data_IF_816758260348
#
_entry.id   IF_816758260348
#
_cell.length_a   1.000
_cell.length_b   1.000
_cell.length_c   1.000
_cell.angle_alpha   90.00
_cell.angle_beta   90.00
_cell.angle_gamma   90.00
#
_symmetry.space_group_name_H-M   'P 1'
#
loop_
_entity.id
_entity.type
_entity.pdbx_description
1 polymer ?
#
# COMPACT_ATOMS: atom_id res chain seq x y z
N UNK A 1 -5.71 -2.92 -6.36
CA UNK A 1 -4.34 -3.13 -5.51
C UNK A 1 -4.90 -4.18 -4.79
N UNK A 2 -3.81 -5.15 -4.56
CA UNK A 2 -3.87 -6.72 -3.70
C UNK A 2 -3.54 -6.40 -2.35
N UNK A 3 -3.10 -6.86 -1.51
CA UNK A 3 -2.53 -7.25 -0.22
C UNK A 3 -1.87 -8.63 -0.32
N UNK A 4 -1.65 -9.26 0.27
CA UNK A 4 -0.68 -10.16 0.79
C UNK A 4 -0.40 -10.41 2.39
N UNK A 5 -0.98 -10.46 3.46
CA UNK A 5 -1.09 -10.54 4.72
C UNK A 5 -1.00 -11.87 5.62
N UNK A 6 0.29 -11.62 6.27
CA UNK A 6 0.19 -12.91 7.52
C UNK A 6 -0.35 -12.23 9.19
N UNK A 7 -1.64 -11.65 8.78
CA UNK A 7 -2.53 -11.26 10.27
C UNK A 7 -2.49 -12.00 11.00
N UNK A 8 -2.76 -11.56 12.28
CA UNK A 8 -2.44 -13.08 13.06
C UNK A 8 -2.44 -11.95 14.55
N UNK A 9 -2.94 -13.33 15.71
CA UNK A 9 -3.62 -12.63 16.98
C UNK A 9 -2.12 -12.14 17.85
N UNK A 10 -1.19 -12.38 17.56
CA UNK A 10 -0.08 -12.25 18.19
C UNK A 10 1.14 -11.16 17.70
N UNK A 11 0.71 -10.85 16.47
CA UNK A 11 1.64 -9.20 16.06
C UNK A 11 0.75 -8.90 15.29
N UNK A 12 0.79 -7.24 15.69
CA UNK A 12 -0.99 -7.03 15.79
C UNK A 12 -1.19 -5.89 14.32
N UNK A 13 0.44 -5.16 14.06
CA UNK A 13 0.42 -4.46 12.68
C UNK A 13 -0.31 -4.70 11.96
N UNK A 14 -0.42 -5.95 11.19
CA UNK A 14 -1.42 -6.17 9.83
C UNK A 14 -2.79 -5.40 10.16
N UNK A 15 -3.16 -5.73 11.43
CA UNK A 15 -4.38 -5.68 11.46
C UNK A 15 -4.70 -4.25 11.92
N UNK A 16 -3.63 -3.64 12.20
CA UNK A 16 -3.90 -2.48 12.60
C UNK A 16 -3.92 -1.25 11.15
N UNK A 17 -2.60 -1.79 10.07
CA UNK A 17 -2.90 -1.92 8.45
C UNK A 17 -3.73 -1.92 7.91
N UNK A 18 -5.05 -3.12 7.81
CA UNK A 18 -6.00 -3.03 7.37
C UNK A 18 -7.47 -2.18 7.89
N UNK A 19 -7.08 -1.80 9.38
CA UNK A 19 -7.80 -0.63 9.60
C UNK A 19 -8.04 0.52 8.83
N UNK A 20 -6.87 1.08 9.11
CA UNK A 20 -6.18 2.22 7.87
C UNK A 20 -6.36 1.78 6.66
N UNK A 21 -6.02 0.91 5.67
CA UNK A 21 -6.30 0.44 4.50
C UNK A 21 -8.10 0.95 4.47
N UNK A 22 -8.66 0.30 5.29
CA UNK A 22 -10.66 0.57 5.37
C UNK A 22 -10.89 2.02 4.93
N UNK A 23 -10.18 2.45 6.18
CA UNK A 23 -10.56 4.20 6.22
C UNK A 23 -10.14 5.14 5.27
N UNK A 24 -9.47 4.17 3.84
CA UNK A 24 -9.04 4.95 2.95
C UNK A 24 -9.01 3.97 1.67
N UNK A 25 -10.30 3.62 1.96
CA UNK A 25 -10.97 2.50 0.60
C UNK A 25 -11.42 3.36 -0.30
N UNK A 26 -11.74 4.83 -0.25
CA UNK A 26 -12.37 5.31 -1.43
C UNK A 26 -10.99 5.87 -2.38
N UNK A 27 -9.48 5.65 -1.83
CA UNK A 27 -8.53 6.25 -2.71
C UNK A 27 -7.99 4.71 -3.10
N UNK A 28 -8.62 3.70 -3.55
CA UNK A 28 -7.95 2.22 -3.98
C UNK A 28 -9.28 1.68 -4.41
N UNK A 29 -9.03 1.10 -4.81
CA UNK A 29 -9.74 -0.23 -5.95
C UNK A 29 -9.38 -1.36 -5.34
N UNK A 30 -9.73 -2.20 -4.02
CA UNK A 30 -8.79 -3.16 -3.78
C UNK A 30 -9.51 -4.19 -4.35
N UNK A 31 -8.75 -4.86 -5.36
CA UNK A 31 -8.68 -6.50 -5.34
C UNK A 31 -8.45 -7.65 -5.11
N UNK A 32 -7.96 -7.56 -3.78
CA UNK A 32 -7.89 -8.63 -2.92
C UNK A 32 -7.01 -8.02 -1.56
N UNK A 33 -7.71 -9.07 -0.27
CA UNK A 33 -7.41 -9.34 1.16
C UNK A 33 -6.67 -10.79 1.22
N UNK A 34 -5.48 -11.16 0.49
CA UNK A 34 -5.20 -12.33 1.14
C UNK A 34 -4.49 -12.74 2.23
N UNK A 35 -5.02 -13.73 2.96
CA UNK A 35 -4.46 -13.88 3.86
C UNK A 35 -3.39 -15.02 3.62
N UNK A 36 -2.25 -15.18 4.02
CA UNK A 36 -0.94 -16.23 3.42
C UNK A 36 -0.12 -16.01 4.73
N UNK A 37 1.00 -16.51 4.49
CA UNK A 37 1.95 -16.70 5.37
C UNK A 37 2.99 -15.65 5.23
N UNK A 38 3.76 -15.97 6.40
CA UNK A 38 4.99 -14.86 6.58
C UNK A 38 5.92 -15.36 7.41
N UNK A 39 6.43 -13.73 8.46
CA UNK A 39 7.43 -14.06 9.80
C UNK A 39 6.29 -14.65 10.77
N UNK A 40 5.41 -14.09 11.10
CA UNK A 40 3.97 -14.18 12.15
C UNK A 40 3.37 -16.03 11.69
N UNK A 41 3.13 -15.79 10.49
CA UNK A 41 2.43 -17.52 10.41
C UNK A 41 2.95 -18.51 9.37
N UNK A 42 3.34 -19.40 9.75
CA UNK A 42 4.69 -20.21 8.68
C UNK A 42 3.72 -20.98 7.91
N UNK A 43 2.56 -21.52 8.69
CA UNK A 43 1.76 -22.32 7.88
C UNK A 43 0.22 -22.28 8.38
N UNK A 44 -0.57 -21.38 7.37
CA UNK A 44 -1.59 -21.33 7.77
C UNK A 44 -2.80 -22.02 7.60
N UNK A 45 -2.57 -23.30 7.33
CA UNK A 45 -3.77 -24.50 7.71
C UNK A 45 -3.97 -24.61 9.30
N UNK A 46 -3.02 -24.84 10.38
CA UNK A 46 -3.20 -24.34 11.77
C UNK A 46 -4.51 -23.83 11.92
N UNK A 47 -4.89 -24.92 13.13
CA UNK A 47 -5.68 -23.63 13.98
C UNK A 47 -4.66 -23.03 15.32
N UNK A 48 -5.05 -22.18 15.55
CA UNK A 48 -6.16 -20.63 15.06
C UNK A 48 -5.65 -20.35 13.27
N UNK A 49 -3.96 -20.52 13.21
CA UNK A 49 -3.68 -19.66 12.09
C UNK A 49 -4.80 -19.73 10.94
N UNK A 50 -5.98 -20.48 10.59
CA UNK A 50 -6.47 -20.86 9.19
C UNK A 50 -7.81 -19.96 10.08
N UNK A 51 -8.49 -19.46 10.97
CA UNK A 51 -9.22 -18.49 11.56
C UNK A 51 -8.87 -17.25 11.12
N UNK A 52 -7.67 -16.84 10.85
CA UNK A 52 -7.12 -15.41 10.97
C UNK A 52 -8.02 -14.65 9.93
N UNK A 53 -8.41 -15.62 8.96
CA UNK A 53 -9.10 -14.40 8.02
C UNK A 53 -10.48 -13.83 8.58
N UNK A 54 -10.77 -14.30 9.69
CA UNK A 54 -11.80 -14.05 10.34
C UNK A 54 -11.53 -12.35 10.54
N UNK A 55 -10.28 -12.20 11.43
CA UNK A 55 -9.79 -11.01 11.00
C UNK A 55 -10.24 -9.81 10.06
N UNK A 56 -9.93 -9.85 8.97
CA UNK A 56 -9.88 -9.26 7.84
C UNK A 56 -11.13 -8.94 7.33
N UNK A 57 -12.12 -10.19 7.77
CA UNK A 57 -13.96 -9.78 7.94
C UNK A 57 -14.22 -9.36 8.75
N UNK A 58 -13.61 -9.38 10.03
CA UNK A 58 -14.17 -8.49 11.40
C UNK A 58 -13.64 -6.89 10.99
N UNK A 59 -13.12 -6.56 10.14
CA UNK A 59 -12.45 -5.04 9.87
C UNK A 59 -13.31 -4.97 8.74
N UNK A 60 -13.63 -5.66 7.48
CA UNK A 60 -14.81 -5.25 6.73
C UNK A 60 -16.34 -4.90 7.52
N UNK A 61 -16.30 -5.62 8.27
CA UNK A 61 -18.13 -5.72 8.84
C UNK A 61 -17.96 -4.44 10.22
N UNK A 62 -16.59 -4.26 10.55
CA UNK A 62 -16.56 -2.52 11.11
C UNK A 62 -16.59 -1.50 10.26
N UNK A 63 -15.96 -1.57 9.04
CA UNK A 63 -16.31 -0.81 7.68
C UNK A 63 -17.54 -0.36 7.25
N UNK A 64 -17.98 -1.29 6.99
CA UNK A 64 -19.63 -1.40 6.57
C UNK A 64 -20.45 -0.57 7.71
N UNK A 65 -20.38 -0.81 9.04
CA UNK A 65 -20.97 -0.14 10.18
C UNK A 65 -20.52 1.69 9.99
N UNK A 66 -19.58 1.89 9.35
CA UNK A 66 -19.11 3.05 9.47
C UNK A 66 -18.98 3.65 7.85
N UNK A 67 -19.14 3.10 7.07
CA UNK A 67 -19.08 3.00 5.66
C UNK A 67 -20.97 4.80 5.35
N UNK A 68 -21.90 4.52 5.66
CA UNK A 68 -23.04 5.84 6.24
C UNK A 68 -22.40 6.79 6.19
N UNK A 69 -21.01 6.79 7.22
CA UNK A 69 -20.45 8.15 7.46
C UNK A 69 -19.37 8.89 6.67
N UNK A 70 -18.39 7.49 6.16
CA UNK A 70 -17.58 7.66 5.13
C UNK A 70 -17.82 8.81 3.78
N UNK A 71 -19.17 8.28 3.49
CA UNK A 71 -20.21 8.04 2.30
C UNK A 71 -20.29 9.52 2.43
N UNK A 72 -20.81 10.15 3.26
CA UNK A 72 -21.15 11.20 3.90
C UNK A 72 -19.97 12.77 3.24
N UNK A 73 -18.56 12.19 3.16
CA UNK A 73 -17.63 13.22 2.72
C UNK A 73 -17.55 13.26 1.05
N UNK A 74 -17.77 12.50 -0.04
CA UNK A 74 -17.90 12.68 -1.33
C UNK A 74 -19.00 12.41 -1.76
N UNK A 75 -20.34 12.42 -1.01
CA UNK A 75 -21.51 12.63 -1.55
C UNK A 75 -22.70 11.58 -1.82
N UNK A 76 -21.61 10.13 -1.73
CA UNK A 76 -21.43 9.40 -2.63
C UNK A 76 -23.08 8.09 -1.75
N UNK A 77 -23.84 7.70 -2.99
CA UNK A 77 -25.48 7.19 -2.21
C UNK A 77 -25.09 5.69 -3.30
N UNK A 78 -25.25 4.59 -2.28
CA UNK A 78 -25.11 3.53 -3.28
C UNK A 78 -23.72 2.90 -3.18
N UNK A 79 -23.58 1.57 -4.36
CA UNK A 79 -22.46 1.10 -4.95
C UNK A 79 -22.09 0.35 -6.63
N UNK A 80 -22.73 1.54 -7.29
CA UNK A 80 -22.40 1.73 -8.25
C UNK A 80 -21.46 0.70 -9.19
N UNK A 81 -20.42 1.03 -8.59
CA UNK A 81 -18.82 0.95 -9.15
C UNK A 81 -18.55 -0.47 -8.57
N UNK A 82 -19.41 -1.25 -8.20
CA UNK A 82 -18.46 -2.56 -6.82
C UNK A 82 -18.43 -3.34 -8.59
N UNK A 83 -19.14 -3.35 -9.71
CA UNK A 83 -18.94 -4.29 -10.90
C UNK A 83 -18.47 -3.97 -12.26
N UNK A 84 -16.90 -3.02 -11.25
CA UNK A 84 -16.71 -2.09 -12.61
C UNK A 84 -15.44 -1.30 -11.85
N UNK A 85 -14.79 -0.95 -12.83
CA UNK A 85 -13.65 0.26 -12.62
C UNK A 85 -14.15 1.36 -11.72
N UNK A 86 -13.32 1.45 -10.72
CA UNK A 86 -13.05 2.27 -9.46
C UNK A 86 -12.50 3.75 -9.80
N UNK A 87 -13.29 4.81 -9.34
CA UNK A 87 -12.14 5.70 -9.49
C UNK A 87 -11.92 6.50 -7.99
N UNK A 88 -10.58 7.14 -8.06
CA UNK A 88 -10.89 7.83 -6.49
C UNK A 88 -11.76 9.07 -6.11
N UNK A 89 -12.19 8.24 -4.68
CA UNK A 89 -12.83 8.67 -3.95
C UNK A 89 -14.13 8.22 -3.63
N UNK A 90 -14.33 6.74 -4.83
CA UNK A 90 -15.35 6.43 -4.35
C UNK A 90 -15.52 5.17 -3.61
N UNK A 91 -16.08 4.86 -2.33
CA UNK A 91 -16.45 4.03 -1.49
C UNK A 91 -17.01 2.59 -1.72
N UNK A 92 -15.52 1.62 -2.09
CA UNK A 92 -16.48 -0.14 -2.57
C UNK A 92 -17.59 -0.15 -1.33
N UNK A 93 -18.79 -0.91 -1.23
CA UNK A 93 -19.58 -1.71 -0.32
C UNK A 93 -18.58 -2.93 0.52
N UNK A 94 -18.69 -2.86 1.43
CA UNK A 94 -18.63 -3.81 2.21
C UNK A 94 -18.80 -5.67 1.54
N UNK A 95 -19.70 -5.45 1.04
CA UNK A 95 -19.69 -6.75 -0.30
C UNK A 95 -18.78 -7.45 -1.15
N UNK A 96 -18.62 -6.24 -1.38
CA UNK A 96 -17.97 -5.89 -2.94
C UNK A 96 -16.38 -6.26 -2.52
N UNK A 97 -15.86 -5.48 -0.89
CA UNK A 97 -14.66 -6.20 -0.56
C UNK A 97 -14.98 -7.89 0.49
N UNK A 98 -15.65 -8.21 1.11
CA UNK A 98 -15.70 -9.44 1.43
C UNK A 98 -15.34 -10.44 0.42
N UNK A 99 -15.87 -10.22 -0.97
CA UNK A 99 -16.27 -11.02 -2.00
C UNK A 99 -14.68 -11.31 -2.13
N UNK A 100 -14.19 -10.55 -1.80
CA UNK A 100 -12.08 -10.13 -2.44
C UNK A 100 -11.16 -10.94 -1.25
N UNK A 101 -11.99 -11.20 -0.22
CA UNK A 101 -11.18 -11.56 1.32
C UNK A 101 -10.77 -13.60 0.63
N UNK A 102 -9.89 -13.71 0.20
CA UNK A 102 -9.25 -15.14 -0.05
C UNK A 102 -8.35 -15.57 0.90
N UNK A 103 -7.83 -16.97 1.22
CA UNK A 103 -7.06 -17.42 1.59
C UNK A 103 -5.89 -17.90 0.32
N UNK A 104 -4.31 -17.35 0.82
CA UNK A 104 -3.24 -17.36 -0.16
C UNK A 104 -2.93 -19.00 0.40
N UNK A 105 -1.54 -18.83 -0.17
CA UNK A 105 -0.27 -20.27 -0.03
C UNK A 105 -0.42 -20.42 1.62
N UNK A 106 -0.60 -21.83 1.71
CA UNK A 106 -0.72 -22.37 3.35
C UNK A 106 1.09 -22.53 3.47
N UNK A 107 1.60 -22.15 3.31
CA UNK A 107 2.76 -22.75 3.59
C UNK A 107 3.68 -21.95 3.02
N UNK A 108 4.88 -21.44 4.43
CA UNK A 108 5.93 -20.36 4.06
C UNK A 108 7.32 -20.99 3.22
N UNK A 109 7.98 -20.00 2.38
CA UNK A 109 9.31 -20.23 1.76
C UNK A 109 9.03 -21.12 0.18
N UNK A 110 10.01 -20.60 -0.50
CA UNK A 110 10.76 -20.92 -2.09
C UNK A 110 9.83 -22.32 -2.32
N UNK A 111 10.57 -23.57 -1.40
CA UNK A 111 10.10 -25.14 -1.17
C UNK A 111 8.46 -25.47 -1.78
N UNK A 112 7.60 -24.43 -1.38
CA UNK A 112 6.19 -24.57 -1.44
C UNK A 112 5.90 -23.78 -2.55
N UNK A 113 6.77 -23.52 -3.89
CA UNK A 113 6.17 -22.82 -4.81
C UNK A 113 6.28 -23.89 -6.04
N UNK A 114 5.19 -25.01 -6.11
CA UNK A 114 5.12 -25.96 -7.44
C UNK A 114 3.85 -25.59 -7.46
N UNK A 115 3.37 -27.50 -8.33
CA UNK A 115 1.91 -27.58 -9.21
C UNK A 115 1.25 -27.95 -8.60
N UNK A 116 1.23 -28.09 -7.64
CA UNK A 116 0.28 -28.35 -6.12
C UNK A 116 -0.37 -27.67 -5.40
N UNK A 117 0.71 -26.34 -4.99
CA UNK A 117 0.25 -25.61 -4.04
C UNK A 117 -0.99 -24.09 -4.47
N UNK A 118 -1.24 -24.68 -5.80
CA UNK A 118 -2.46 -23.23 -5.90
C UNK A 118 -2.76 -22.93 -4.83
N UNK A 119 -3.66 -21.75 -4.72
CA UNK A 119 -4.72 -21.23 -3.87
C UNK A 119 -5.79 -20.07 -4.30
N UNK A 120 -7.12 -19.81 -3.69
CA UNK A 120 -7.95 -18.97 -4.33
C UNK A 120 -7.28 -17.85 -4.13
N UNK A 121 -6.17 -17.41 -3.16
CA UNK A 121 -5.84 -15.97 -3.57
C UNK A 121 -4.48 -15.85 -4.65
N UNK A 122 -4.10 -17.19 -5.35
CA UNK A 122 -3.40 -17.11 -6.06
C UNK A 122 -4.02 -17.07 -7.56
N UNK A 123 -5.23 -17.66 -7.63
CA UNK A 123 -6.03 -17.24 -8.78
C UNK A 123 -6.99 -16.07 -8.43
N UNK A 124 -7.11 -15.88 -7.93
CA UNK A 124 -7.22 -14.13 -7.83
C UNK A 124 -6.72 -13.42 -8.17
N UNK A 125 -5.55 -13.54 -7.77
CA UNK A 125 -4.17 -12.59 -7.85
C UNK A 125 -4.04 -12.75 -9.82
N UNK A 126 -4.16 -14.07 -10.53
CA UNK A 126 -3.86 -14.32 -11.56
C UNK A 126 -5.29 -13.66 -12.34
N UNK A 127 -6.41 -13.78 -12.16
CA UNK A 127 -7.81 -13.28 -12.53
C UNK A 127 -7.89 -11.57 -12.96
N UNK A 128 -7.12 -11.02 -11.53
CA UNK A 128 -7.31 -9.61 -11.50
C UNK A 128 -6.15 -9.03 -12.56
N UNK A 129 -4.76 -9.65 -12.36
CA UNK A 129 -3.80 -9.44 -13.36
C UNK A 129 -4.26 -9.19 -14.55
N UNK A 130 -4.93 -10.64 -14.83
CA UNK A 130 -5.66 -10.59 -16.63
C UNK A 130 -6.84 -9.70 -17.08
N UNK A 131 -7.77 -8.99 -16.18
CA UNK A 131 -8.73 -8.11 -16.69
C UNK A 131 -8.20 -6.81 -17.45
N UNK A 132 -9.07 -6.48 -18.41
CA UNK A 132 -9.33 -5.56 -19.02
C UNK A 132 -9.22 -3.79 -18.42
N UNK A 133 -7.97 -4.23 -17.78
CA UNK A 133 -7.50 -2.80 -17.45
C UNK A 133 -6.70 -2.15 -17.74
N UNK A 134 -5.63 -1.38 -18.06
CA UNK A 134 -4.48 -0.54 -18.09
C UNK A 134 -3.88 -0.27 -16.94
N UNK A 135 -4.91 -0.13 -15.75
CA UNK A 135 -3.58 0.50 -15.01
C UNK A 135 -3.14 -0.64 -14.11
N UNK A 136 -1.73 -0.76 -14.06
CA UNK A 136 -1.23 -1.98 -13.20
C UNK A 136 -1.94 -2.53 -11.84
N UNK A 137 -1.85 -3.57 -11.71
CA UNK A 137 -2.13 -4.33 -10.23
C UNK A 137 -0.73 -3.96 -9.01
N UNK A 138 -1.51 -3.44 -8.23
CA UNK A 138 0.09 -3.58 -7.19
C UNK A 138 -0.33 -4.57 -5.86
N UNK A 139 0.85 -5.60 -5.92
CA UNK A 139 0.41 -6.06 -4.62
C UNK A 139 1.59 -5.75 -3.69
N UNK A 140 0.78 -5.48 -2.52
CA UNK A 140 1.24 -5.58 -1.18
C UNK A 140 1.54 -6.56 -0.50
N UNK A 141 3.08 -6.52 -0.45
CA UNK A 141 3.51 -7.89 0.56
C UNK A 141 3.53 -7.79 2.29
N UNK A 142 2.65 -7.75 2.88
CA UNK A 142 2.44 -7.51 4.09
C UNK A 142 3.63 -8.47 5.00
N UNK A 143 2.84 -9.87 4.62
CA UNK A 143 3.72 -10.58 5.05
C UNK A 143 5.07 -11.45 4.03
N UNK A 144 4.68 -12.87 3.97
CA UNK A 144 5.37 -13.54 2.74
C UNK A 144 4.86 -13.27 1.08
N UNK A 145 5.98 -13.64 0.86
CA UNK A 145 5.52 -13.54 -1.46
C UNK A 145 5.00 -14.70 -1.87
N UNK A 146 4.96 -15.88 -1.18
CA UNK A 146 4.79 -16.77 -1.53
C UNK A 146 3.31 -17.14 -2.32
N UNK A 147 2.06 -16.30 -2.05
CA UNK A 147 1.25 -16.21 -3.09
C UNK A 147 1.10 -15.32 -4.96
N UNK A 148 2.11 -14.38 -4.57
CA UNK A 148 2.94 -13.85 -5.32
C UNK A 148 3.99 -15.40 -6.30
N UNK A 149 4.69 -15.20 -5.75
CA UNK A 149 5.52 -16.14 -6.12
C UNK A 149 4.74 -17.41 -6.98
N UNK A 150 3.60 -18.20 -6.49
CA UNK A 150 2.73 -19.43 -6.73
C UNK A 150 2.16 -18.95 -8.17
N UNK A 151 1.39 -17.73 -8.43
CA UNK A 151 0.77 -17.36 -9.26
C UNK A 151 1.85 -17.05 -10.28
N UNK A 152 3.28 -16.16 -10.17
CA UNK A 152 4.57 -16.34 -11.15
C UNK A 152 4.52 -17.71 -11.71
N UNK A 153 4.43 -18.68 -11.03
CA UNK A 153 4.66 -19.95 -11.00
C UNK A 153 4.00 -20.84 -12.19
N UNK A 154 2.43 -20.79 -11.71
CA UNK A 154 1.35 -21.09 -12.59
C UNK A 154 1.57 -20.30 -13.68
N UNK A 155 1.31 -19.19 -13.85
CA UNK A 155 1.55 -18.56 -15.40
C UNK A 155 2.23 -18.80 -15.85
N UNK A 156 3.81 -19.15 -15.77
CA UNK A 156 4.85 -19.43 -16.33
C UNK A 156 4.97 -21.02 -16.85
N UNK A 157 4.20 -21.80 -16.28
CA UNK A 157 3.92 -23.43 -16.29
C UNK A 157 2.81 -23.18 -17.34
N UNK A 158 2.16 -22.60 -17.70
CA UNK A 158 0.46 -22.88 -18.73
C UNK A 158 0.55 -21.61 -19.48
N UNK A 159 1.08 -20.77 -19.62
CA UNK A 159 1.68 -20.01 -20.77
C UNK A 159 2.45 -19.58 -21.70
N UNK A 160 2.79 -19.34 -22.59
CA UNK A 160 3.94 -19.02 -23.66
C UNK A 160 4.74 -18.18 -22.46
N UNK A 161 5.88 -18.30 -22.73
CA UNK A 161 6.65 -17.05 -22.36
C UNK A 161 6.35 -15.43 -22.75
N UNK A 162 6.11 -15.26 -23.32
CA UNK A 162 5.41 -13.77 -24.23
C UNK A 162 4.37 -13.48 -23.28
N UNK A 163 3.35 -14.36 -23.26
CA UNK A 163 2.82 -14.35 -22.26
C UNK A 163 2.48 -13.98 -20.81
N UNK A 164 3.26 -14.95 -20.06
CA UNK A 164 3.95 -14.81 -18.55
C UNK A 164 4.49 -13.40 -18.82
N UNK A 165 5.51 -12.72 -19.64
CA UNK A 165 6.52 -11.57 -19.68
C UNK A 165 5.27 -10.69 -19.58
N UNK A 166 3.88 -10.63 -19.95
CA UNK A 166 2.99 -9.87 -20.42
C UNK A 166 2.25 -9.74 -18.89
N UNK A 167 1.91 -10.60 -18.48
CA UNK A 167 1.65 -11.02 -16.87
C UNK A 167 2.27 -10.17 -15.84
N UNK A 168 4.06 -10.62 -16.12
CA UNK A 168 5.03 -9.91 -15.15
C UNK A 168 5.14 -8.09 -15.30
N UNK A 169 4.90 -7.64 -16.54
CA UNK A 169 4.89 -6.32 -16.90
C UNK A 169 3.34 -5.52 -16.52
N UNK A 170 2.29 -6.33 -16.02
CA UNK A 170 0.69 -5.65 -15.67
C UNK A 170 0.94 -5.82 -13.56
N UNK A 171 2.21 -6.44 -13.35
CA UNK A 171 2.29 -6.23 -11.88
C UNK A 171 3.38 -5.55 -11.54
N UNK A 172 2.64 -5.16 -10.83
CA UNK A 172 3.45 -4.47 -9.13
C UNK A 172 4.12 -5.23 -7.83
N UNK A 173 5.46 -4.91 -7.43
CA UNK A 173 5.25 -5.27 -6.56
C UNK A 173 6.02 -4.65 -4.97
N UNK A 174 5.06 -4.46 -3.53
CA UNK A 174 6.06 -3.62 -2.70
C UNK A 174 6.11 -4.51 -1.35
N UNK A 175 7.31 -4.86 -0.98
CA UNK A 175 7.61 -5.74 0.11
C UNK A 175 8.18 -4.99 1.13
N UNK A 176 7.49 -5.66 2.17
CA UNK A 176 7.82 -5.19 3.50
C UNK A 176 8.51 -6.23 3.80
N UNK A 177 9.98 -5.92 4.43
CA UNK A 177 11.08 -6.85 4.54
C UNK A 177 10.96 -8.07 3.63
N UNK A 178 11.86 -9.70 4.39
CA UNK A 178 11.60 -10.69 4.04
C UNK A 178 11.20 -11.69 5.03
N UNK A 179 10.00 -11.49 4.73
CA UNK A 179 8.98 -12.57 6.10
C UNK A 179 9.03 -14.04 5.68
N UNK A 180 9.51 -14.56 4.16
CA UNK A 180 9.26 -15.81 4.26
C UNK A 180 11.16 -16.66 4.54
N UNK A 181 11.52 -16.65 5.38
CA UNK A 181 12.62 -16.86 5.79
C UNK A 181 13.06 -16.27 7.41
N UNK A 182 13.97 -17.36 8.25
CA UNK A 182 14.54 -16.56 9.20
C UNK A 182 15.00 -16.14 9.08
N UNK A 183 15.50 -14.84 9.29
CA UNK A 183 16.31 -13.45 9.48
C UNK A 183 18.30 -13.44 9.88
N UNK A 184 17.75 -14.84 10.95
CA UNK A 184 18.97 -15.60 11.19
C UNK A 184 19.30 -17.36 10.67
N UNK A 185 20.37 -17.23 9.83
CA UNK A 185 21.02 -18.51 9.38
C UNK A 185 20.13 -19.13 7.81
N UNK A 186 19.22 -18.43 7.75
CA UNK A 186 18.70 -18.89 6.14
C UNK A 186 19.27 -17.33 4.99
N UNK A 187 19.44 -17.41 3.81
CA UNK A 187 19.87 -16.72 2.81
C UNK A 187 17.87 -16.75 2.04
N UNK A 188 18.29 -15.89 0.98
CA UNK A 188 17.60 -15.88 -0.16
C UNK A 188 17.06 -17.00 -0.52
N UNK A 189 17.82 -17.91 -0.88
CA UNK A 189 17.69 -19.27 -1.60
C UNK A 189 16.56 -20.12 -1.26
N UNK A 190 16.11 -19.81 -0.10
CA UNK A 190 15.10 -20.42 0.62
C UNK A 190 14.01 -19.31 0.92
N UNK A 191 13.90 -18.40 0.32
CA UNK A 191 12.71 -17.30 0.26
C UNK A 191 11.88 -17.44 -0.78
N UNK A 192 10.72 -17.38 -0.94
CA UNK A 192 9.85 -17.07 -1.54
C UNK A 192 10.50 -15.71 -2.62
N UNK A 193 10.61 -14.13 -1.66
CA UNK A 193 10.69 -12.96 -2.15
C UNK A 193 12.37 -12.97 -3.02
N UNK A 194 13.26 -14.27 -2.89
CA UNK A 194 14.53 -14.59 -3.34
C UNK A 194 14.02 -15.40 -4.92
N UNK A 195 13.16 -16.07 -4.65
CA UNK A 195 12.74 -16.49 -6.34
C UNK A 195 11.95 -15.70 -6.43
N UNK A 196 11.15 -14.98 -5.96
CA UNK A 196 10.62 -13.55 -7.38
C UNK A 196 11.41 -12.92 -7.84
N UNK A 197 12.64 -12.27 -6.83
CA UNK A 197 13.75 -11.65 -7.84
C UNK A 197 14.02 -12.38 -8.68
N UNK A 198 14.87 -13.94 -8.57
CA UNK A 198 15.97 -14.40 -9.55
C UNK A 198 15.09 -14.38 -10.69
N UNK A 199 12.90 -15.05 -10.56
CA UNK A 199 12.13 -15.32 -12.10
C UNK A 199 12.06 -14.15 -12.80
N UNK A 200 11.79 -12.82 -12.26
CA UNK A 200 11.27 -11.77 -12.67
C UNK A 200 12.18 -10.84 -13.54
N UNK A 201 13.35 -10.33 -12.79
CA UNK A 201 14.32 -9.35 -12.72
C UNK A 201 13.83 -8.43 -13.43
N UNK A 202 14.20 -7.52 -14.49
CA UNK A 202 13.34 -6.67 -14.83
C UNK A 202 11.66 -6.57 -15.61
N UNK A 203 11.57 -7.53 -15.39
CA UNK A 203 10.08 -7.75 -16.11
C UNK A 203 8.91 -7.53 -14.84
N UNK A 204 9.36 -7.83 -13.97
CA UNK A 204 8.79 -6.86 -12.77
C UNK A 204 9.22 -5.59 -11.76
N UNK A 205 8.29 -4.39 -11.92
CA UNK A 205 8.80 -3.90 -10.39
C UNK A 205 8.44 -4.40 -9.40
N UNK A 206 10.01 -4.78 -8.49
CA UNK A 206 9.61 -5.50 -7.56
C UNK A 206 10.74 -3.90 -6.27
N UNK A 207 9.50 -3.40 -5.42
CA UNK A 207 10.19 -2.68 -4.22
C UNK A 207 10.21 -3.37 -3.09
N UNK A 208 11.90 -3.89 -2.37
CA UNK A 208 11.81 -4.57 -1.25
C UNK A 208 12.17 -3.21 -0.48
N UNK A 209 11.44 -2.60 0.62
CA UNK A 209 11.49 -2.11 2.13
C UNK A 209 11.63 -2.59 2.70
N UNK A 210 12.90 -2.07 3.82
CA UNK A 210 13.49 -2.10 4.93
C UNK A 210 13.75 -0.95 5.34
N UNK A 211 13.23 0.56 5.39
CA UNK A 211 13.43 2.15 5.68
C UNK A 211 12.22 2.51 6.49
N UNK A 212 10.84 2.92 5.37
CA UNK A 212 9.55 2.78 6.01
C UNK A 212 9.03 2.73 6.64
N UNK A 213 9.40 0.83 6.57
CA UNK A 213 8.56 -0.45 7.83
C UNK A 213 9.85 -0.19 8.83
N UNK A 214 10.38 0.04 9.02
CA UNK A 214 11.23 0.41 10.74
C UNK A 214 10.83 2.16 10.88
N UNK A 215 10.94 3.04 10.00
CA UNK A 215 9.81 3.80 10.35
C UNK A 215 8.97 3.88 10.63
N UNK A 216 8.15 3.64 10.03
CA UNK A 216 6.57 3.59 10.64
C UNK A 216 6.42 3.20 11.99
N UNK A 217 7.17 1.59 12.40
CA UNK A 217 6.96 1.07 13.42
C UNK A 217 7.41 1.97 14.68
N UNK A 218 8.50 2.06 14.45
CA UNK A 218 9.50 2.93 15.73
C UNK A 218 8.71 4.69 15.87
N UNK A 219 8.36 5.21 14.92
CA UNK A 219 7.85 6.55 15.15
C UNK A 219 6.23 6.47 15.54
N UNK A 220 5.85 5.33 14.72
CA UNK A 220 4.17 4.83 15.67
C UNK A 220 4.02 4.69 17.12
N UNK A 221 5.04 3.88 17.31
CA UNK A 221 5.21 3.53 18.74
C UNK A 221 5.60 4.38 19.62
N UNK A 222 6.27 5.64 19.29
CA UNK A 222 6.60 6.70 20.13
C UNK A 222 5.27 7.77 20.16
N UNK A 223 4.44 7.62 19.04
CA UNK A 223 3.59 8.57 19.00
C UNK A 223 2.37 7.69 19.36
N UNK A 224 1.94 6.93 20.45
CA UNK A 224 1.20 5.98 20.55
C UNK A 224 0.10 6.36 21.22
N UNK A 225 0.87 7.68 21.99
CA UNK A 225 -0.43 8.63 22.55
C UNK A 225 -1.44 9.44 21.73
N UNK A 226 -1.22 9.78 20.55
CA UNK A 226 -2.03 10.06 19.32
C UNK A 226 -2.73 9.17 18.99
N UNK A 227 -2.41 7.74 18.84
CA UNK A 227 -2.66 6.91 17.77
C UNK A 227 -4.60 6.57 18.86
N UNK A 228 -3.95 6.47 20.44
CA UNK A 228 -4.81 5.74 21.22
C UNK A 228 -5.75 6.94 21.51
N UNK A 229 -5.15 8.41 21.16
CA UNK A 229 -6.25 9.33 21.31
C UNK A 229 -7.31 9.68 19.99
N UNK A 230 -6.94 9.31 18.70
CA UNK A 230 -7.45 9.56 17.59
C UNK A 230 -7.87 8.73 16.58
N UNK A 231 -7.32 7.64 16.72
CA UNK A 231 -7.55 6.48 16.16
C UNK A 231 -8.55 5.59 16.66
N UNK A 232 -7.87 5.05 17.82
CA UNK A 232 -8.71 3.91 19.04
C UNK A 232 -10.35 4.28 19.76
N UNK A 233 -11.19 3.37 19.61
CA UNK A 233 -12.43 3.86 19.75
C UNK A 233 -12.94 4.59 18.65
N UNK A 234 -12.55 5.18 17.85
CA UNK A 234 -13.20 6.45 16.74
C UNK A 234 -13.98 5.02 16.09
N UNK A 235 -15.23 5.33 15.88
CA UNK A 235 -16.37 4.38 14.87
C UNK A 235 -15.68 2.93 15.12
N UNK A 236 -16.57 2.55 14.39
CA UNK A 236 -16.60 0.90 14.23
C UNK A 236 -15.17 0.01 14.34
N UNK A 237 -14.37 1.21 12.96
CA UNK A 237 -13.07 0.51 13.06
C UNK A 237 -12.12 0.85 13.91
N UNK A 238 -12.32 1.70 14.28
CA UNK A 238 -11.30 2.38 15.68
C UNK A 238 -11.31 1.81 16.89
N UNK A 239 -12.66 0.92 17.07
CA UNK A 239 -13.20 -0.10 17.94
C UNK A 239 -12.64 -1.47 17.97
N UNK A 240 -12.13 -1.57 16.52
CA UNK A 240 -11.03 -3.13 16.50
C UNK A 240 -9.47 -2.78 16.50
N UNK A 241 -8.99 -1.50 16.65
CA UNK A 241 -7.92 -0.89 16.38
C UNK A 241 -6.66 -0.97 17.60
N UNK A 242 -6.56 -2.52 17.17
CA UNK A 242 -5.32 -3.03 19.07
C UNK A 242 -4.42 -1.96 19.05
N UNK A 243 -3.91 -2.40 20.56
CA UNK A 243 -2.75 -1.86 20.97
C UNK A 243 -1.25 -2.92 20.15
N UNK A 244 -0.45 -2.48 19.70
CA UNK A 244 0.93 -2.47 19.21
C UNK A 244 1.59 -3.31 20.06
N UNK A 245 2.20 -4.28 19.53
CA UNK A 245 2.85 -5.14 20.20
C UNK A 245 4.00 -4.88 19.99
N UNK A 246 4.78 -5.11 19.10
CA UNK A 246 6.16 -4.72 18.56
C UNK A 246 6.40 -3.28 18.13
N UNK A 247 5.74 -2.67 17.04
CA UNK A 247 5.63 -1.51 16.49
C UNK A 247 4.19 -1.16 15.87
N UNK A 248 4.43 -0.09 15.30
CA UNK A 248 2.33 0.42 15.12
C UNK A 248 2.48 0.05 13.54
N UNK A 249 1.65 -0.08 12.76
CA UNK A 249 1.31 -0.21 11.38
C UNK A 249 2.15 -0.64 10.19
N UNK A 250 3.49 -1.61 10.56
CA UNK A 250 4.37 -1.92 9.83
C UNK A 250 4.50 -1.88 8.69
N UNK A 251 3.22 -2.64 7.73
CA UNK A 251 3.24 -3.06 6.81
C UNK A 251 2.11 -1.96 5.76
N UNK A 252 2.25 -0.92 6.78
CA UNK A 252 1.37 0.61 5.77
C UNK A 252 1.92 1.16 4.77
N UNK A 253 3.32 0.96 5.15
CA UNK A 253 4.22 1.71 3.75
C UNK A 253 3.39 1.12 2.67
N UNK A 254 3.60 0.14 2.35
CA UNK A 254 3.25 -0.81 1.18
C UNK A 254 2.04 0.04 0.52
N UNK A 255 0.48 0.65 0.84
CA UNK A 255 -0.49 1.58 0.52
C UNK A 255 -0.07 2.83 0.52
N UNK A 256 0.87 3.38 1.59
CA UNK A 256 1.17 4.64 1.70
C UNK A 256 2.20 4.95 0.50
N UNK A 257 3.06 4.26 0.21
CA UNK A 257 3.40 4.42 -1.38
C UNK A 257 2.81 4.91 -2.15
N UNK A 258 0.72 4.21 -2.69
CA UNK A 258 0.29 4.65 -3.74
C UNK A 258 -0.70 5.37 -3.53
N UNK A 259 -0.49 6.25 -2.46
CA UNK A 259 -0.94 7.80 -2.19
C UNK A 259 -1.44 8.60 -3.10
N UNK A 260 -2.83 8.57 -3.53
CA UNK A 260 -3.15 9.82 -4.78
C UNK A 260 -2.75 11.23 -3.94
N UNK A 261 -1.82 11.94 -3.75
CA UNK A 261 -1.64 12.88 -2.87
C UNK A 261 -1.19 13.99 -3.61
N UNK A 262 -0.62 13.37 -5.00
CA UNK A 262 0.34 14.19 -6.33
C UNK A 262 1.81 14.26 -5.40
N UNK A 263 2.16 13.64 -4.25
CA UNK A 263 4.02 13.48 -3.92
C UNK A 263 4.69 12.84 -5.27
N UNK A 264 4.10 11.63 -6.03
CA UNK A 264 4.75 10.60 -6.35
C UNK A 264 4.21 10.20 -7.64
N UNK A 265 4.27 9.38 -8.83
CA UNK A 265 3.95 8.48 -9.80
C UNK A 265 4.53 7.28 -8.84
N UNK A 266 3.67 6.15 -8.95
CA UNK A 266 4.12 5.18 -7.92
C UNK A 266 4.86 4.54 -9.40
N UNK A 267 4.84 4.68 -10.62
CA UNK A 267 5.62 3.59 -11.67
C UNK A 267 7.19 4.51 -11.78
N UNK A 268 7.36 5.74 -10.80
CA UNK A 268 8.65 6.20 -10.82
C UNK A 268 9.26 6.19 -9.18
N UNK A 269 9.52 4.99 -8.69
CA UNK A 269 9.65 4.62 -7.80
C UNK A 269 11.26 5.44 -6.98
N UNK A 270 11.97 6.36 -7.87
CA UNK A 270 12.86 7.20 -7.62
C UNK A 270 12.34 9.01 -6.61
N UNK A 271 10.77 9.11 -6.69
CA UNK A 271 10.40 9.85 -6.46
C UNK A 271 9.57 9.89 -5.17
N UNK A 272 10.20 10.96 -3.89
CA UNK A 272 9.29 10.55 -2.51
C UNK A 272 8.15 10.73 -2.00
N UNK A 273 7.63 9.33 -1.60
CA UNK A 273 6.31 8.91 -1.52
C UNK A 273 6.03 8.83 -0.15
N UNK A 274 4.64 8.71 0.52
CA UNK A 274 4.66 8.26 1.87
C UNK A 274 4.77 6.77 2.31
N UNK A 275 5.46 6.45 1.27
CA UNK A 275 5.81 4.56 1.44
C UNK A 275 7.77 5.00 1.18
N UNK A 276 7.93 6.13 1.02
CA UNK A 276 9.55 6.14 0.82
C UNK A 276 10.22 6.92 -0.44
N UNK A 277 11.15 5.96 -1.02
CA UNK A 277 11.64 6.47 -2.25
C UNK A 277 13.29 5.27 -2.36
N UNK A 278 12.99 4.93 -3.30
CA UNK A 278 13.85 3.36 -3.72
C UNK A 278 14.88 4.30 -4.94
N UNK A 279 16.28 3.59 -5.33
CA UNK A 279 17.05 3.12 -6.34
C UNK A 279 17.30 1.96 -6.82
N UNK A 280 17.06 1.99 -8.27
CA UNK A 280 17.25 0.41 -8.58
C UNK A 280 18.81 0.23 -8.59
N UNK A 281 18.69 -1.15 -8.14
CA UNK A 281 20.23 -1.96 -7.65
C UNK A 281 19.89 -3.14 -8.99
N UNK A 282 21.48 -3.33 -9.18
CA UNK A 282 21.59 -4.99 -10.13
C UNK A 282 20.18 -6.16 -10.04
N UNK A 283 20.10 -6.43 -11.22
CA UNK A 283 19.04 -7.48 -11.47
C UNK A 283 17.84 -6.81 -11.40
N UNK A 284 17.29 -5.55 -11.27
CA UNK A 284 16.09 -5.21 -11.19
C UNK A 284 15.36 -4.61 -9.98
N UNK A 285 15.69 -4.82 -9.14
CA UNK A 285 14.92 -4.76 -7.52
C UNK A 285 15.55 -3.24 -7.37
N UNK A 286 14.38 -3.04 -6.82
CA UNK A 286 14.17 -1.95 -6.34
C UNK A 286 14.79 -1.91 -4.42
N UNK A 287 15.94 -0.92 -4.04
CA UNK A 287 15.68 -1.03 -2.11
C UNK A 287 16.09 0.54 -2.14
N UNK A 288 15.89 0.46 -1.30
CA UNK A 288 15.68 2.33 -0.46
C UNK A 288 17.03 3.11 -0.56
N UNK A 289 16.46 4.45 -0.95
CA UNK A 289 17.37 5.63 -1.34
C UNK A 289 17.41 5.64 -0.26
N UNK A 290 19.44 6.32 0.04
CA UNK A 290 19.82 6.87 1.41
C UNK A 290 18.66 8.03 2.43
N UNK A 291 17.87 8.75 1.14
CA UNK A 291 16.95 9.46 2.02
C UNK A 291 15.83 8.97 2.46
N UNK A 292 15.61 7.39 1.83
CA UNK A 292 14.17 7.37 2.17
C UNK A 292 13.46 7.52 3.79
N UNK A 293 14.61 7.28 4.70
CA UNK A 293 14.32 7.29 6.05
C UNK A 293 14.14 9.08 6.79
N UNK A 294 14.86 9.54 6.17
CA UNK A 294 14.75 11.50 6.19
C UNK A 294 13.06 12.01 5.41
N UNK A 295 13.00 11.31 4.04
CA UNK A 295 11.37 11.36 3.85
C UNK A 295 10.39 10.77 4.06
N UNK A 296 10.66 9.90 4.65
CA UNK A 296 9.57 9.18 5.36
C UNK A 296 8.86 9.89 6.89
N UNK A 297 10.26 10.35 7.80
CA UNK A 297 10.12 10.87 8.60
C UNK A 297 9.41 12.45 8.44
N UNK A 298 9.85 13.22 7.38
CA UNK A 298 9.33 14.41 6.85
C UNK A 298 7.77 13.78 6.67
N UNK A 299 7.33 13.10 6.28
CA UNK A 299 5.55 13.13 5.54
C UNK A 299 5.03 12.36 6.29
N UNK A 300 5.61 11.54 7.41
CA UNK A 300 4.86 10.80 8.48
C UNK A 300 3.71 11.79 9.06
N UNK A 301 4.26 12.88 9.79
CA UNK A 301 2.78 13.49 10.52
C UNK A 301 1.56 13.92 8.91
N UNK A 302 1.91 14.11 8.08
CA UNK A 302 0.46 14.46 7.33
C UNK A 302 0.11 13.18 6.79
N UNK A 303 1.01 12.09 7.03
CA UNK A 303 0.10 10.74 6.66
C UNK A 303 -0.71 10.31 7.78
N UNK A 304 -0.13 10.52 9.44
CA UNK A 304 -1.07 10.49 10.72
C UNK A 304 -2.10 11.48 10.37
N UNK A 305 -2.09 12.54 10.22
CA UNK A 305 -3.42 14.09 10.30
C UNK A 305 -4.39 13.07 9.27
N UNK A 306 -3.69 12.65 8.10
CA UNK A 306 -4.97 12.30 6.93
C UNK A 306 -5.76 10.92 7.80
N UNK A 307 -5.05 9.68 8.33
CA UNK A 307 -5.83 8.75 9.11
C UNK A 307 -6.31 9.29 10.20
N UNK A 308 -6.13 10.07 10.99
CA UNK A 308 -6.96 10.78 12.08
C UNK A 308 -8.55 11.63 11.70
N UNK A 309 -8.03 12.42 10.26
CA UNK A 309 -9.69 12.98 10.02
C UNK A 309 -9.99 12.02 9.48
N UNK A 310 -9.50 10.97 8.56
CA UNK A 310 -10.34 9.95 7.90
C UNK A 310 -11.29 8.83 9.61
N UNK A 311 -10.54 8.88 10.92
CA UNK A 311 -11.08 8.10 11.83
C UNK A 311 -12.23 8.86 12.22
N UNK A 312 -12.17 10.11 12.42
CA UNK A 312 -13.38 11.59 12.33
C UNK A 312 -14.74 11.01 11.54
N UNK A 313 -14.52 11.18 10.55
CA UNK A 313 -15.09 10.59 9.22
C UNK A 313 -15.98 9.07 9.48
N UNK A 314 -14.79 8.30 9.90
CA UNK A 314 -15.96 7.32 10.36
C UNK A 314 -16.61 6.96 11.06
N UNK A 315 -16.28 7.74 12.29
CA UNK A 315 -17.02 7.90 13.91
C UNK A 315 -18.06 8.88 13.13
N UNK A 316 -18.25 9.73 13.20
CA UNK A 316 -19.23 10.89 13.06
C UNK A 316 -19.73 11.60 11.52
N UNK A 317 -19.02 10.75 10.86
CA UNK A 317 -19.41 11.50 9.57
C UNK A 317 -19.03 12.98 9.30
N UNK A 318 -18.01 13.77 10.67
CA UNK A 318 -17.51 15.03 10.73
C UNK A 318 -15.95 14.96 10.15
N UNK A 319 -15.03 15.97 10.90
CA UNK A 319 -13.69 16.16 10.34
C UNK A 319 -13.27 16.69 8.98
N UNK A 320 -12.11 16.94 9.45
CA UNK A 320 -11.26 18.18 8.30
C UNK A 320 -11.14 16.87 7.11
N UNK A 321 -10.91 18.12 5.89
CA UNK A 321 -10.65 17.45 4.61
C UNK A 321 -8.52 18.45 4.60
N UNK A 322 -8.44 17.31 3.08
CA UNK A 322 -7.24 17.58 2.62
C UNK A 322 -7.52 19.31 1.58
N UNK A 323 -7.27 19.45 1.37
CA UNK A 323 -7.06 20.86 0.24
C UNK A 323 -6.77 20.21 -1.40
N UNK A 324 -7.28 21.01 -1.99
CA UNK A 324 -7.70 20.67 -3.37
C UNK A 324 -6.77 21.48 -4.06
N UNK A 325 -5.49 20.75 -4.30
CA UNK A 325 -3.89 21.46 -4.73
C UNK A 325 -4.57 21.81 -6.26
N UNK A 326 -3.98 22.82 -6.78
CA UNK A 326 -4.22 23.68 -7.95
C UNK A 326 -2.73 24.13 -8.42
N UNK A 327 -1.89 23.39 -8.99
CA UNK A 327 -0.54 23.96 -9.32
C UNK A 327 -0.69 24.32 -11.52
N UNK A 328 -0.06 25.84 -11.43
CA UNK A 328 -0.13 26.32 -12.73
C UNK A 328 -1.88 26.02 -13.58
N UNK A 329 -2.77 25.83 -12.43
CA UNK A 329 -3.98 25.88 -12.96
C UNK A 329 -4.43 23.87 -13.27
N UNK A 330 -3.46 23.29 -13.27
CA UNK A 330 -4.11 22.08 -13.26
C UNK A 330 -3.95 21.47 -11.85
N UNK A 331 -5.56 20.81 -11.78
CA UNK A 331 -6.15 20.37 -10.42
C UNK A 331 -5.74 18.64 -10.44
N UNK A 332 -5.47 18.24 -11.05
CA UNK A 332 -4.84 16.46 -11.18
C UNK A 332 -3.84 16.32 -10.16
N UNK A 333 -3.91 15.49 -9.37
CA UNK A 333 -3.16 14.32 -9.26
C UNK A 333 -1.92 13.20 -9.26
N UNK A 334 -1.40 14.44 -10.68
CA UNK A 334 -0.29 13.65 -11.46
C UNK A 334 0.49 14.75 -11.14
N UNK A 335 2.34 13.94 -11.18
CA UNK A 335 3.08 14.77 -11.27
C UNK A 335 3.26 15.70 -12.18
N UNK A 336 2.95 17.02 -11.97
CA UNK A 336 3.79 18.62 -13.43
C UNK A 336 4.85 18.10 -13.72
N UNK A 337 4.75 18.14 -15.19
CA UNK A 337 6.15 17.88 -15.99
C UNK A 337 6.13 18.99 -16.23
N UNK A 338 7.43 20.11 -16.26
CA UNK A 338 7.55 21.21 -17.18
C UNK A 338 9.20 20.70 -17.89
N UNK A 339 9.12 21.67 -18.82
CA UNK A 339 10.94 21.63 -19.36
C UNK A 339 11.38 22.67 -20.11
N UNK A 340 11.72 23.42 -18.98
CA UNK A 340 12.30 25.07 -19.07
C UNK A 340 13.88 24.83 -19.84
N UNK A 341 14.16 25.92 -20.50
CA UNK A 341 15.50 26.38 -21.08
C UNK A 341 16.50 26.42 -20.11
N UNK A 342 17.93 25.92 -20.42
CA UNK A 342 18.84 25.93 -19.27
C UNK A 342 19.20 27.02 -18.77
N UNK A 343 18.80 27.94 -17.64
CA UNK A 343 19.42 29.06 -17.12
C UNK A 343 18.08 29.98 -17.37
N UNK A 344 17.16 29.21 -17.53
CA UNK A 344 15.60 29.97 -17.29
C UNK A 344 15.02 29.51 -16.07
N UNK A 345 14.19 30.66 -15.19
CA UNK A 345 13.85 30.72 -13.99
C UNK A 345 12.57 29.76 -14.45
N UNK A 346 11.75 29.21 -13.53
CA UNK A 346 10.28 28.56 -13.79
C UNK A 346 9.51 29.07 -12.40
N UNK A 347 8.29 29.54 -12.69
CA UNK A 347 6.92 30.08 -12.07
C UNK A 347 6.51 28.39 -11.52
N UNK A 348 6.10 28.63 -10.38
CA UNK A 348 4.96 27.41 -10.16
C UNK A 348 3.60 28.82 -9.34
N UNK A 349 2.94 28.08 -9.57
CA UNK A 349 1.56 29.19 -9.32
C UNK A 349 0.66 28.02 -8.72
N UNK A 350 0.71 28.24 -6.97
CA UNK A 350 -0.30 27.67 -6.40
C UNK A 350 -1.47 28.29 -5.89
N UNK A 351 -2.14 29.35 -6.54
CA UNK A 351 -2.93 30.68 -5.46
C UNK A 351 -4.30 30.28 -5.68
N UNK A 352 -4.55 29.12 -6.80
CA UNK A 352 -5.61 28.93 -6.70
C UNK A 352 -6.25 27.26 -6.31
N UNK A 353 -5.09 27.37 -5.36
CA UNK A 353 -5.74 26.10 -4.17
C UNK A 353 -6.62 26.48 -3.23
N UNK A 354 -7.31 25.48 -3.15
CA UNK A 354 -8.90 25.88 -2.23
C UNK A 354 -8.58 25.19 -0.83
N UNK A 355 -8.96 25.51 0.37
CA UNK A 355 -9.70 24.69 1.61
C UNK A 355 -10.90 24.26 1.45
N UNK A 356 -11.70 23.47 1.54
CA UNK A 356 -12.86 22.62 1.09
C UNK A 356 -13.34 22.77 2.37
N UNK A 357 -12.74 23.31 3.69
CA UNK A 357 -13.49 23.51 4.84
C UNK A 357 -13.15 24.85 5.40
N UNK A 358 -12.67 25.90 4.71
CA UNK A 358 -12.20 27.35 4.92
C UNK A 358 -11.20 28.00 5.39
N UNK A 359 -10.48 26.30 5.56
CA UNK A 359 -8.94 26.44 6.93
C UNK A 359 -7.98 27.57 5.98
N UNK A 360 -7.02 28.18 6.62
CA UNK A 360 -5.94 28.84 6.36
C UNK A 360 -5.05 28.18 5.88
N UNK A 361 -4.71 28.42 4.23
CA UNK A 361 -3.52 27.68 3.44
C UNK A 361 -2.36 28.36 3.87
N UNK A 362 -0.92 27.05 3.70
CA UNK A 362 0.00 27.32 3.79
C UNK A 362 1.31 26.69 2.97
N UNK A 363 2.20 27.72 2.10
CA UNK A 363 2.71 26.76 1.11
C UNK A 363 4.11 27.12 1.73
N UNK A 364 4.64 25.96 1.13
CA UNK A 364 6.24 25.91 1.14
C UNK A 364 6.76 24.62 0.28
N UNK A 365 7.66 25.37 -0.50
CA UNK A 365 8.41 25.02 -1.61
C UNK A 365 9.81 24.29 -1.30
N UNK A 366 10.29 23.31 -1.72
CA UNK A 366 11.29 22.55 -1.33
C UNK A 366 11.69 21.73 -2.32
N UNK A 367 13.31 21.58 -3.20
CA UNK A 367 13.92 20.38 -3.89
C UNK A 367 13.83 19.15 -3.35
N UNK A 368 13.56 18.18 -3.57
CA UNK A 368 13.98 16.80 -3.82
C UNK A 368 14.83 16.56 -4.20
N UNK A 369 16.67 16.87 -3.94
CA UNK A 369 17.72 16.67 -4.63
C UNK A 369 17.90 15.42 -4.89
N UNK A 370 17.35 14.28 -4.56
CA UNK A 370 17.55 12.96 -4.30
C UNK A 370 16.47 12.00 -5.23
N UNK A 371 15.56 12.97 -6.22
CA UNK A 371 14.68 12.21 -7.14
C UNK A 371 15.29 12.39 -8.28
N UNK A 372 16.13 13.82 -8.24
CA UNK A 372 16.79 14.05 -9.48
C UNK A 372 17.71 13.83 -10.12
N UNK A 373 18.39 14.10 -11.37
CA UNK A 373 19.70 13.89 -11.80
C UNK A 373 20.60 14.79 -11.76
N UNK A 374 20.07 16.18 -11.40
CA UNK A 374 20.68 17.60 -10.88
C UNK A 374 20.88 17.64 -10.06
N UNK A 375 22.87 17.58 -10.25
CA UNK A 375 23.81 17.94 -8.78
C UNK A 375 24.43 18.80 -8.65
N UNK A 376 23.48 20.17 -9.09
CA UNK A 376 23.42 21.46 -8.57
C UNK A 376 23.20 22.13 -8.04
N UNK A 377 23.17 23.28 -7.53
CA UNK A 377 22.26 23.80 -6.43
C UNK A 377 20.78 24.48 -7.12
N UNK A 378 19.68 24.25 -6.58
CA UNK A 378 18.64 24.90 -7.24
C UNK A 378 17.59 26.35 -6.14
N UNK A 379 17.89 27.16 -6.58
CA UNK A 379 17.30 28.76 -5.86
C UNK A 379 15.82 28.92 -5.92
N UNK A 380 15.07 27.98 -4.80
CA UNK A 380 13.62 28.43 -4.68
C UNK A 380 13.27 29.65 -4.78
#
# INVERSE_FOLDING_TARGET
MLVLTDVSTWETDDHESLIRLMAHADLFEIEGIVISTGYSVKTLNKSPENGFIDIARGVVDAYEKDLPNLMKRSGQTGHAHDGGKQAIGYWPSAQYLRERIMLGSMNRGKKFIDGDNGSPGSELLITQADEEDDRPLWIGIWGGGNTLAQSIYQVQKDRSAEEAKTFLNKLRAYAITDQDRNYKGEGLEVSSHGWIYEQTGDDLLFIWDEAAWKGHNSIGKSNWGEYAKHIQGHGNLGSQYPKYKFGVEGDTPAFLYLMPNGLNDPEDPTQSSWGGNFVKKDGGLWREASTCASNFEQTYPAAFNNFAARMDWAKEGKGNRNPNLVLDGDAGLNVLRKTPGRGTSVTLDASKTTDPDGDNLQFKWWVQSDAGTYEGEIEI
#
